data_IF_297048429241
#
_entry.id   IF_297048429241
#
_cell.length_a   1.000
_cell.length_b   1.000
_cell.length_c   1.000
_cell.angle_alpha   90.00
_cell.angle_beta   90.00
_cell.angle_gamma   90.00
#
_symmetry.space_group_name_H-M   'P 1'
#
loop_
_entity.id
_entity.type
_entity.pdbx_description
1 polymer ?
#
# COMPACT_ATOMS: atom_id res chain seq x y z
N UNK A 1 -14.91 20.79 13.20
CA UNK A 1 -15.80 21.50 12.18
C UNK A 1 -17.43 21.94 13.14
N UNK A 2 -18.18 22.39 12.96
CA UNK A 2 -19.68 22.76 12.87
C UNK A 2 -20.41 21.46 12.23
N UNK A 3 -21.51 21.12 13.17
CA UNK A 3 -22.14 20.51 12.13
C UNK A 3 -23.24 20.48 11.35
N UNK A 4 -23.37 19.89 10.24
CA UNK A 4 -23.80 20.35 9.09
C UNK A 4 -25.20 19.54 9.20
N UNK A 5 -25.19 18.41 9.49
CA UNK A 5 -26.64 17.61 9.85
C UNK A 5 -26.90 18.10 11.14
N UNK A 6 -28.15 18.34 11.42
CA UNK A 6 -29.15 18.89 12.89
C UNK A 6 -29.16 17.16 13.48
N UNK A 7 -28.93 17.18 15.19
CA UNK A 7 -29.93 16.23 15.52
C UNK A 7 -31.01 15.67 15.36
N UNK A 8 -31.97 17.19 15.08
CA UNK A 8 -33.52 17.21 14.97
C UNK A 8 -33.84 15.93 13.80
N UNK A 9 -33.02 16.22 12.41
CA UNK A 9 -32.93 15.80 11.10
C UNK A 9 -32.79 14.26 11.27
N UNK A 10 -31.56 13.76 12.10
CA UNK A 10 -31.23 12.81 12.50
C UNK A 10 -31.84 11.86 13.33
N UNK A 11 -32.78 12.35 13.96
CA UNK A 11 -34.01 11.69 15.20
C UNK A 11 -34.81 11.07 13.80
N UNK A 12 -35.21 11.73 12.74
CA UNK A 12 -35.90 10.90 11.94
C UNK A 12 -35.48 9.38 11.55
N UNK A 13 -34.47 8.99 11.89
CA UNK A 13 -33.77 7.88 11.33
C UNK A 13 -33.59 6.63 12.75
N UNK A 14 -33.76 7.48 13.47
CA UNK A 14 -33.71 6.42 14.86
C UNK A 14 -34.48 4.84 14.97
N UNK A 15 -35.88 4.91 14.43
CA UNK A 15 -36.76 4.09 14.63
C UNK A 15 -36.56 3.62 13.23
N UNK A 16 -36.34 3.88 12.37
CA UNK A 16 -36.15 3.26 10.71
C UNK A 16 -35.03 2.16 10.40
N UNK A 17 -35.56 1.33 9.80
CA UNK A 17 -34.58 0.01 9.63
C UNK A 17 -33.74 -0.12 7.93
N UNK A 18 -32.25 0.66 7.87
CA UNK A 18 -31.82 0.28 7.04
C UNK A 18 -32.13 -0.62 6.00
N UNK A 19 -32.49 -0.60 4.70
CA UNK A 19 -32.63 -2.21 3.77
C UNK A 19 -31.76 -2.66 3.46
N UNK A 20 -30.46 -3.05 4.67
CA UNK A 20 -29.25 -4.14 4.25
C UNK A 20 -30.38 -5.44 4.11
N UNK A 21 -29.82 -6.64 3.31
CA UNK A 21 -29.92 -7.54 4.42
C UNK A 21 -28.93 -8.37 5.42
N UNK A 22 -29.41 -9.78 5.71
CA UNK A 22 -28.51 -10.01 6.92
C UNK A 22 -27.01 -10.21 7.17
N UNK A 23 -26.73 -10.05 5.27
CA UNK A 23 -25.26 -10.45 4.98
C UNK A 23 -24.84 -9.02 5.03
N UNK A 24 -25.39 -8.59 4.55
CA UNK A 24 -24.75 -6.97 4.23
C UNK A 24 -24.73 -6.27 5.62
N UNK A 25 -25.50 -6.53 6.50
CA UNK A 25 -25.60 -5.76 7.92
C UNK A 25 -24.62 -6.55 8.88
N UNK A 26 -24.02 -7.67 8.57
CA UNK A 26 -23.29 -8.34 9.45
C UNK A 26 -21.64 -8.18 8.60
N UNK A 27 -21.61 -7.68 7.19
CA UNK A 27 -20.66 -6.87 6.77
C UNK A 27 -20.37 -5.55 6.89
N UNK A 28 -21.31 -4.95 7.61
CA UNK A 28 -21.46 -3.59 8.07
C UNK A 28 -20.47 -3.15 9.27
N UNK A 29 -21.17 -4.53 10.40
CA UNK A 29 -20.65 -4.44 11.68
C UNK A 29 -19.32 -4.49 11.69
N UNK A 30 -18.70 -5.97 11.18
CA UNK A 30 -17.64 -6.29 10.81
C UNK A 30 -16.44 -5.30 10.60
N UNK A 31 -17.23 -4.34 8.83
CA UNK A 31 -16.14 -3.90 8.53
C UNK A 31 -15.87 -2.29 8.32
N UNK A 32 -17.31 -1.91 8.68
CA UNK A 32 -17.30 0.13 8.81
C UNK A 32 -17.82 0.53 9.85
N UNK A 33 -18.11 -0.07 10.69
CA UNK A 33 -19.04 0.50 12.02
C UNK A 33 -17.57 0.38 13.21
N UNK A 34 -17.49 1.68 13.42
CA UNK A 34 -16.37 1.43 14.32
C UNK A 34 -16.31 1.43 15.89
N UNK A 35 -15.79 1.33 16.68
CA UNK A 35 -16.01 0.83 18.49
C UNK A 35 -15.94 2.57 18.66
N UNK A 36 -17.20 2.84 19.81
CA UNK A 36 -16.98 3.88 20.09
C UNK A 36 -16.78 3.61 21.82
N UNK A 37 -15.84 4.23 22.04
CA UNK A 37 -15.13 3.98 23.74
C UNK A 37 -16.00 5.04 24.56
N UNK A 38 -16.89 5.65 24.46
CA UNK A 38 -17.75 5.91 25.78
C UNK A 38 -18.87 5.87 25.65
N UNK A 39 -19.18 4.99 24.51
CA UNK A 39 -20.72 4.66 24.16
C UNK A 39 -20.51 3.08 24.62
N UNK A 40 -19.63 2.51 24.67
CA UNK A 40 -19.08 0.79 25.09
C UNK A 40 -20.05 0.09 24.02
N UNK A 41 -20.23 0.50 22.78
CA UNK A 41 -20.66 -0.43 21.80
C UNK A 41 -19.32 0.35 20.00
N UNK A 42 -20.46 -0.52 18.94
CA UNK A 42 -20.07 -0.29 17.45
C UNK A 42 -20.98 0.89 17.33
N UNK A 43 -20.29 1.46 16.40
CA UNK A 43 -21.58 2.25 15.30
C UNK A 43 -22.85 1.96 14.92
N UNK A 44 -23.92 2.67 15.28
CA UNK A 44 -24.91 2.03 14.27
C UNK A 44 -25.11 2.85 13.26
N UNK A 45 -25.75 2.51 11.87
CA UNK A 45 -25.85 2.50 10.44
C UNK A 45 -25.84 3.60 10.23
N UNK A 46 -26.55 4.71 11.30
CA UNK A 46 -27.19 6.08 10.84
C UNK A 46 -26.04 7.48 11.53
N UNK A 47 -25.10 6.59 12.65
CA UNK A 47 -23.71 7.29 13.19
C UNK A 47 -22.87 7.07 12.09
N UNK A 48 -22.69 6.30 11.67
CA UNK A 48 -21.66 5.88 10.25
C UNK A 48 -21.44 6.62 9.20
N UNK A 49 -23.16 6.55 8.90
CA UNK A 49 -23.53 7.63 7.76
C UNK A 49 -23.60 9.14 7.57
N UNK A 50 -24.04 9.90 9.02
CA UNK A 50 -24.01 10.66 9.30
C UNK A 50 -22.19 11.09 9.34
N UNK A 51 -21.18 10.78 10.22
CA UNK A 51 -19.89 10.67 10.12
C UNK A 51 -19.26 10.79 8.90
N UNK A 52 -19.81 9.79 8.14
CA UNK A 52 -18.84 9.82 6.37
C UNK A 52 -19.76 11.27 5.64
N UNK A 53 -20.98 11.56 5.96
CA UNK A 53 -21.62 12.54 4.85
C UNK A 53 -20.93 13.95 5.52
N UNK A 54 -21.18 14.17 6.84
CA UNK A 54 -20.32 15.27 7.34
C UNK A 54 -18.66 15.46 6.78
N UNK A 55 -18.17 14.86 7.23
CA UNK A 55 -16.39 14.57 6.17
C UNK A 55 -16.48 15.35 4.95
N UNK A 56 -17.79 14.43 4.50
CA UNK A 56 -17.37 14.63 2.41
C UNK A 56 -17.70 15.87 2.37
N UNK A 57 -18.81 16.73 3.27
CA UNK A 57 -19.52 17.88 2.81
C UNK A 57 -18.27 19.14 3.39
N UNK A 58 -17.60 18.39 4.83
CA UNK A 58 -16.37 19.67 5.11
C UNK A 58 -15.34 19.82 4.32
N UNK A 59 -15.09 18.95 3.42
CA UNK A 59 -14.30 18.99 2.29
C UNK A 59 -14.43 20.41 1.30
N UNK A 60 -15.82 20.71 0.84
CA UNK A 60 -15.47 22.23 0.74
C UNK A 60 -15.54 23.47 1.88
N UNK A 61 -14.08 23.84 1.83
CA UNK A 61 -13.66 24.87 2.56
C UNK A 61 -14.30 26.40 2.23
N UNK A 62 -15.01 26.64 0.54
CA UNK A 62 -15.05 27.83 0.26
C UNK A 62 -16.73 28.19 -0.02
N UNK A 63 -17.79 27.05 1.10
CA UNK A 63 -18.97 27.48 1.08
C UNK A 63 -19.54 27.38 2.09
N UNK A 64 -20.04 28.07 2.52
CA UNK A 64 -20.66 27.91 4.31
C UNK A 64 -21.35 26.76 4.39
N UNK A 65 -21.25 26.39 5.82
CA UNK A 65 -22.31 25.22 6.18
C UNK A 65 -23.56 25.11 5.83
N UNK A 66 -24.37 25.89 6.22
CA UNK A 66 -25.93 26.31 6.07
C UNK A 66 -26.06 26.13 4.49
N UNK A 67 -25.34 26.76 3.89
CA UNK A 67 -25.61 26.45 2.06
C UNK A 67 -25.58 25.17 1.76
N UNK A 68 -24.67 24.49 2.40
CA UNK A 68 -24.27 22.92 2.30
C UNK A 68 -25.58 21.98 2.61
N UNK A 69 -26.82 22.27 3.72
CA UNK A 69 -27.20 21.44 4.67
C UNK A 69 -28.57 20.66 3.74
N UNK A 70 -28.79 21.80 2.65
CA UNK A 70 -29.79 20.76 2.08
C UNK A 70 -29.49 19.36 1.25
N UNK A 71 -28.18 19.78 0.68
CA UNK A 71 -27.34 18.74 -0.24
C UNK A 71 -26.84 17.44 1.18
N UNK A 72 -26.12 18.06 2.13
CA UNK A 72 -26.02 17.28 2.93
C UNK A 72 -27.19 15.92 3.33
N UNK A 73 -28.36 16.76 3.52
CA UNK A 73 -29.45 16.13 4.42
C UNK A 73 -30.15 14.78 3.32
N UNK A 74 -29.49 15.49 1.79
CA UNK A 74 -29.89 14.36 0.89
C UNK A 74 -29.14 13.55 0.56
N UNK A 75 -27.83 13.71 0.09
CA UNK A 75 -26.72 13.14 0.29
C UNK A 75 -26.87 11.68 1.78
N UNK A 76 -27.09 12.01 2.77
CA UNK A 76 -27.88 11.08 4.21
C UNK A 76 -28.76 10.49 3.66
N UNK A 77 -29.96 11.24 2.99
CA UNK A 77 -31.05 10.04 2.74
C UNK A 77 -30.72 8.79 2.16
N UNK A 78 -29.92 9.59 0.54
CA UNK A 78 -29.77 8.73 -0.09
C UNK A 78 -28.62 7.62 0.58
N UNK A 79 -27.62 7.48 1.16
CA UNK A 79 -26.91 6.93 1.62
C UNK A 79 -27.34 5.74 2.48
N UNK A 80 -28.53 6.47 3.93
CA UNK A 80 -29.21 5.67 4.78
C UNK A 80 -30.12 4.23 4.21
N UNK A 81 -30.72 4.79 2.96
CA UNK A 81 -31.37 3.54 1.42
C UNK A 81 -30.65 3.34 0.87
N UNK A 82 -29.14 3.28 1.48
CA UNK A 82 -28.51 2.61 0.11
C UNK A 82 -28.77 2.70 -1.52
N UNK A 83 -29.15 3.68 -1.65
CA UNK A 83 -29.41 4.22 -3.25
C UNK A 83 -27.79 4.75 -3.90
N UNK A 84 -27.05 5.28 -2.99
CA UNK A 84 -25.94 5.33 -3.27
C UNK A 84 -24.98 5.03 -2.32
N UNK A 85 -23.64 5.32 -2.20
CA UNK A 85 -22.67 5.26 -1.42
C UNK A 85 -21.33 5.99 -1.20
N UNK A 86 -20.56 6.51 -0.27
CA UNK A 86 -19.35 6.81 -0.92
C UNK A 86 -18.36 5.44 -1.06
N UNK A 87 -17.08 5.45 -1.19
CA UNK A 87 -16.19 4.62 -1.02
C UNK A 87 -16.45 3.79 0.50
N UNK A 88 -16.14 2.66 0.55
CA UNK A 88 -15.90 2.08 1.88
C UNK A 88 -14.49 2.48 2.76
N UNK A 89 -14.00 3.11 1.85
CA UNK A 89 -13.23 3.61 3.35
C UNK A 89 -13.13 4.69 3.30
N UNK A 90 -14.23 5.89 2.61
CA UNK A 90 -14.70 7.43 3.63
C UNK A 90 -15.75 6.60 4.61
N UNK A 91 -16.43 5.44 4.15
CA UNK A 91 -17.06 4.80 5.32
C UNK A 91 -16.55 4.49 6.59
N UNK A 92 -15.36 4.09 6.36
CA UNK A 92 -14.02 3.67 7.63
C UNK A 92 -13.60 5.02 8.49
N UNK A 93 -12.70 5.96 7.54
CA UNK A 93 -12.12 6.52 8.05
C UNK A 93 -12.68 8.55 8.06
N UNK A 94 -13.63 8.40 7.52
CA UNK A 94 -14.14 9.52 7.61
C UNK A 94 -14.26 10.61 8.34
N UNK A 95 -14.33 11.50 8.70
CA UNK A 95 -14.55 12.33 10.18
C UNK A 95 -13.93 11.70 11.06
N UNK A 96 -12.93 10.92 11.28
CA UNK A 96 -12.32 10.61 12.69
C UNK A 96 -10.70 10.86 12.21
N UNK A 97 -10.00 11.01 13.62
CA UNK A 97 -8.47 11.35 13.95
C UNK A 97 -7.58 10.93 12.66
N UNK A 98 -8.18 9.70 12.04
CA UNK A 98 -7.09 9.02 10.59
C UNK A 98 -6.78 9.78 10.11
N UNK A 99 -8.03 10.34 9.26
CA UNK A 99 -8.68 11.60 7.99
C UNK A 99 -7.97 12.20 8.27
N UNK A 100 -7.78 13.04 9.41
CA UNK A 100 -6.65 14.31 10.07
C UNK A 100 -5.30 14.05 10.09
N UNK A 101 -5.01 12.97 10.15
CA UNK A 101 -4.13 12.42 10.64
C UNK A 101 -2.93 12.09 9.35
N UNK A 102 -3.72 11.39 8.50
CA UNK A 102 -3.67 10.72 7.30
C UNK A 102 -4.50 11.12 6.06
N UNK A 103 -4.26 11.93 5.68
CA UNK A 103 -5.57 12.05 4.23
C UNK A 103 -5.37 11.41 3.11
N UNK A 104 -3.92 11.41 2.64
CA UNK A 104 -4.22 9.83 1.84
C UNK A 104 -4.64 8.88 2.34
N UNK A 105 -4.90 8.49 3.67
CA UNK A 105 -5.72 7.45 3.74
C UNK A 105 -7.59 7.33 3.24
N UNK A 106 -7.64 8.41 3.07
CA UNK A 106 -8.98 8.15 2.00
C UNK A 106 -9.30 7.76 0.96
N UNK A 107 -7.86 7.62 0.05
CA UNK A 107 -7.50 7.59 -1.13
C UNK A 107 -7.34 5.90 -1.12
N UNK A 108 -8.40 5.03 -1.89
CA UNK A 108 -8.13 3.32 -1.95
C UNK A 108 -6.71 3.30 -2.77
N UNK A 109 -6.60 3.72 -4.14
CA UNK A 109 -6.07 3.31 -4.50
C UNK A 109 -5.06 4.26 -5.63
N UNK A 110 -3.76 4.05 -5.42
CA UNK A 110 -2.69 5.12 -6.44
C UNK A 110 -2.11 4.02 -7.35
N UNK A 111 -0.97 4.95 -8.33
CA UNK A 111 -0.18 4.31 -9.09
C UNK A 111 1.11 4.97 -9.17
N UNK A 112 2.17 4.33 -9.57
CA UNK A 112 3.58 4.84 -9.77
C UNK A 112 4.47 4.41 -10.60
N UNK A 113 5.39 5.59 -11.13
CA UNK A 113 5.81 4.52 -12.24
C UNK A 113 7.39 4.17 -11.31
N UNK A 114 7.92 3.17 -11.64
CA UNK A 114 9.03 2.93 -10.63
C UNK A 114 10.74 3.69 -11.31
N UNK A 115 10.98 5.17 -11.49
CA UNK A 115 12.16 5.15 -12.03
C UNK A 115 12.47 6.51 -10.83
N UNK A 116 12.88 6.48 -9.82
CA UNK A 116 13.36 6.95 -8.83
C UNK A 116 13.50 6.01 -7.34
N UNK A 117 14.61 6.21 -7.09
CA UNK A 117 15.25 4.80 -5.33
C UNK A 117 13.68 5.86 -4.62
N UNK A 118 13.19 6.76 -4.89
CA UNK A 118 12.32 7.77 -3.49
C UNK A 118 10.55 7.01 -3.78
N UNK A 119 10.13 6.58 -5.11
CA UNK A 119 9.17 5.90 -5.34
C UNK A 119 8.93 4.77 -4.85
N UNK A 120 9.84 4.03 -4.56
CA UNK A 120 9.51 2.83 -3.74
C UNK A 120 9.48 3.23 -2.33
N UNK A 121 10.22 4.48 -1.52
CA UNK A 121 9.42 4.76 -0.55
C UNK A 121 7.76 5.11 -0.28
N UNK A 122 7.56 5.99 -1.57
CA UNK A 122 6.48 5.85 -1.74
C UNK A 122 5.55 5.10 -1.84
N UNK A 123 5.45 4.16 -2.49
CA UNK A 123 4.77 3.09 -2.47
C UNK A 123 5.08 2.31 -1.28
N UNK A 124 6.18 2.19 -0.14
CA UNK A 124 5.83 1.65 1.07
C UNK A 124 4.98 2.57 1.64
N UNK A 125 4.76 4.18 1.75
CA UNK A 125 3.89 4.65 2.70
C UNK A 125 2.65 4.48 2.18
N UNK A 126 2.04 4.99 1.02
CA UNK A 126 0.87 4.33 0.41
C UNK A 126 0.45 3.43 0.88
N UNK A 127 0.87 2.00 1.14
CA UNK A 127 0.51 0.60 1.48
C UNK A 127 0.60 0.78 2.96
N UNK A 128 1.11 1.12 3.54
CA UNK A 128 0.94 1.23 5.02
C UNK A 128 -0.20 2.05 5.54
N UNK A 129 -0.74 3.00 4.87
CA UNK A 129 -1.92 4.01 4.68
C UNK A 129 -3.35 3.16 4.06
N UNK A 130 -2.92 1.89 3.72
CA UNK A 130 -3.75 0.74 3.31
C UNK A 130 -4.27 1.29 1.82
N UNK A 131 -3.26 1.82 1.40
CA UNK A 131 -3.75 2.81 -0.44
C UNK A 131 -3.37 1.26 -1.42
N UNK A 132 -4.24 0.82 -2.37
CA UNK A 132 -3.17 -0.49 -3.11
C UNK A 132 -2.54 0.58 -4.39
N UNK A 133 -1.50 0.04 -4.32
CA UNK A 133 -0.40 0.75 -5.62
C UNK A 133 -0.49 -0.38 -6.99
N UNK A 134 -0.95 0.57 -7.84
CA UNK A 134 -0.14 0.15 -9.24
C UNK A 134 0.90 0.51 -9.62
N UNK A 135 2.16 -0.39 -9.61
CA UNK A 135 3.50 0.05 -10.37
C UNK A 135 3.84 -0.43 -11.45
N UNK A 136 4.76 0.88 -12.45
CA UNK A 136 5.23 0.18 -13.94
C UNK A 136 6.43 -0.12 -13.52
N UNK A 137 7.31 -0.96 -14.41
CA UNK A 137 8.87 -1.34 -14.26
C UNK A 137 9.34 -1.60 -16.13
N UNK A 138 9.11 -0.55 -16.95
CA UNK A 138 9.74 -0.70 -18.15
C UNK A 138 10.85 -0.39 -18.03
N UNK A 139 11.91 -1.65 -19.09
CA UNK A 139 13.53 -1.06 -19.09
C UNK A 139 13.57 0.51 -18.93
N UNK A 140 12.80 0.98 -19.68
CA UNK A 140 13.13 2.65 -19.80
C UNK A 140 12.94 3.67 -18.63
N UNK A 141 11.97 2.91 -17.45
CA UNK A 141 11.40 3.64 -15.83
C UNK A 141 12.84 2.76 -15.57
N UNK A 142 13.28 1.76 -15.15
CA UNK A 142 14.19 1.15 -13.96
C UNK A 142 15.76 1.62 -14.56
N UNK A 143 15.82 2.20 -15.96
CA UNK A 143 17.29 2.70 -16.27
C UNK A 143 17.22 4.02 -15.60
N UNK A 144 16.33 4.81 -15.25
CA UNK A 144 16.52 6.51 -14.36
C UNK A 144 16.47 6.06 -13.02
N UNK A 145 16.37 5.38 -12.76
CA UNK A 145 16.85 4.60 -11.14
C UNK A 145 18.17 4.92 -10.86
N UNK A 146 19.38 4.45 -11.78
CA UNK A 146 20.77 4.63 -11.63
C UNK A 146 21.25 3.81 -11.00
N UNK A 147 22.57 3.80 -11.03
CA UNK A 147 23.75 3.24 -10.00
C UNK A 147 23.60 3.38 -8.76
N UNK A 148 24.06 2.19 -7.91
CA UNK A 148 23.90 1.66 -6.96
C UNK A 148 25.83 1.04 -6.09
N UNK A 149 25.75 1.66 -5.45
CA UNK A 149 27.40 0.63 -4.73
C UNK A 149 26.81 -0.65 -4.71
N UNK A 150 27.75 -1.78 -4.83
CA UNK A 150 27.98 -2.96 -4.26
C UNK A 150 28.88 -2.75 -3.21
N UNK A 151 28.81 -3.83 -2.22
CA UNK A 151 29.78 -4.38 -1.44
C UNK A 151 29.48 -3.86 0.07
N UNK A 152 28.28 -3.28 0.02
CA UNK A 152 27.83 -2.62 1.34
C UNK A 152 27.29 -3.91 2.26
N UNK A 153 27.66 -4.20 3.74
CA UNK A 153 27.62 -5.30 4.30
C UNK A 153 26.20 -4.66 4.96
N UNK A 154 25.42 -5.55 5.41
CA UNK A 154 24.11 -5.52 6.14
C UNK A 154 23.96 -5.83 7.35
N UNK A 155 23.77 -5.72 8.69
CA UNK A 155 23.60 -5.85 10.05
C UNK A 155 22.13 -5.79 10.30
N UNK A 156 21.78 -7.20 11.44
CA UNK A 156 20.38 -6.39 12.12
C UNK A 156 21.35 -6.20 13.59
N UNK A 157 20.62 -5.37 14.22
CA UNK A 157 21.10 -5.15 15.72
C UNK A 157 19.98 -6.36 16.51
N UNK A 158 20.28 -6.39 17.71
CA UNK A 158 19.48 -7.92 18.40
C UNK A 158 18.63 -6.56 18.67
N UNK A 159 17.36 -7.39 18.91
CA UNK A 159 16.09 -6.32 19.21
C UNK A 159 16.10 -6.23 21.11
N UNK A 160 15.83 -5.50 21.40
CA UNK A 160 15.72 -4.95 22.45
C UNK A 160 14.57 -3.92 22.96
N UNK A 161 13.38 -4.54 22.92
CA UNK A 161 12.30 -3.18 22.90
C UNK A 161 12.59 -2.26 23.85
N UNK A 162 11.95 -0.78 23.25
CA UNK A 162 12.21 -0.04 23.95
C UNK A 162 10.96 0.49 24.91
N UNK A 163 10.58 0.75 26.24
CA UNK A 163 9.60 0.76 26.99
C UNK A 163 8.85 2.30 25.78
N UNK A 164 7.54 1.88 26.05
CA UNK A 164 6.51 2.48 24.86
C UNK A 164 6.73 4.03 25.08
N UNK A 165 6.88 4.27 26.46
CA UNK A 165 6.99 6.64 26.34
C UNK A 165 8.14 6.97 25.97
N UNK A 166 9.37 5.91 25.36
CA UNK A 166 10.82 6.51 25.64
C UNK A 166 10.89 6.05 23.59
N UNK A 167 9.71 5.55 23.08
CA UNK A 167 10.31 4.98 21.90
C UNK A 167 10.00 6.44 20.73
N UNK A 168 11.19 6.32 20.01
CA UNK A 168 11.44 7.57 18.91
C UNK A 168 10.42 7.01 17.96
N UNK A 169 9.70 8.33 17.33
CA UNK A 169 8.63 8.03 16.65
C UNK A 169 9.64 7.86 14.91
N UNK A 170 10.57 9.12 15.06
CA UNK A 170 11.21 9.58 13.83
C UNK A 170 12.66 8.68 13.83
N UNK A 171 12.91 7.92 12.15
CA UNK A 171 13.96 7.19 12.13
C UNK A 171 15.19 8.39 12.21
N UNK A 172 16.39 7.75 12.78
CA UNK A 172 17.67 8.37 12.50
C UNK A 172 18.60 7.80 12.48
N UNK A 173 20.13 8.32 12.14
CA UNK A 173 21.45 7.76 11.76
C UNK A 173 22.49 8.05 12.38
N UNK A 174 23.33 7.21 12.92
CA UNK A 174 24.66 7.68 13.16
C UNK A 174 26.15 6.77 12.67
N UNK A 175 26.69 7.70 12.07
CA UNK A 175 27.50 7.24 11.69
C UNK A 175 28.94 6.98 11.90
N UNK A 176 29.91 6.31 12.39
CA UNK A 176 30.95 6.31 13.18
C UNK A 176 32.44 6.33 11.95
N UNK A 177 33.17 6.54 12.72
CA UNK A 177 34.25 6.99 11.77
C UNK A 177 35.05 5.80 10.76
N UNK A 178 34.60 4.58 11.51
CA UNK A 178 35.33 2.81 10.75
C UNK A 178 33.98 3.11 9.39
N UNK A 179 33.40 3.66 9.28
CA UNK A 179 31.67 3.66 7.61
C UNK A 179 31.12 2.90 8.27
N UNK A 180 30.76 2.06 9.98
CA UNK A 180 29.41 1.60 9.95
C UNK A 180 28.37 2.81 10.61
N UNK A 181 27.47 2.59 9.65
CA UNK A 181 25.95 3.48 10.21
C UNK A 181 25.57 2.64 10.50
N UNK A 182 24.62 3.37 11.88
CA UNK A 182 23.48 3.25 12.15
C UNK A 182 22.38 3.21 11.65
N UNK A 183 21.04 2.59 11.57
CA UNK A 183 19.55 3.36 11.03
C UNK A 183 18.98 2.72 12.50
N UNK A 184 18.49 3.67 13.04
CA UNK A 184 17.91 3.33 14.35
C UNK A 184 16.22 4.05 13.93
N UNK A 185 15.35 2.93 13.61
CA UNK A 185 14.30 2.69 12.97
C UNK A 185 12.99 2.95 13.93
N UNK A 186 12.57 3.87 14.01
CA UNK A 186 11.24 4.90 14.69
C UNK A 186 10.14 4.15 14.39
N UNK A 187 9.43 4.36 15.82
CA UNK A 187 8.36 3.35 15.19
C UNK A 187 6.71 4.09 14.94
N UNK A 188 7.19 4.99 13.70
CA UNK A 188 5.85 5.29 13.12
C UNK A 188 6.20 4.99 11.73
N UNK A 189 4.83 5.23 10.50
CA UNK A 189 4.85 4.72 8.97
C UNK A 189 6.15 5.55 8.08
N UNK A 190 6.12 6.86 8.56
CA UNK A 190 7.01 7.71 8.28
C UNK A 190 8.50 7.45 8.60
N UNK A 191 8.85 7.15 9.95
CA UNK A 191 10.03 6.12 10.05
C UNK A 191 10.59 5.23 9.53
N UNK A 192 9.61 4.04 9.19
CA UNK A 192 10.15 2.97 8.66
C UNK A 192 10.31 3.43 6.89
N UNK A 193 9.67 4.69 6.21
CA UNK A 193 9.55 4.93 4.93
C UNK A 193 11.28 5.54 4.88
N UNK A 194 11.41 6.27 6.04
CA UNK A 194 12.64 6.78 5.80
C UNK A 194 13.80 5.68 6.82
N UNK A 195 13.31 5.10 7.21
CA UNK A 195 14.88 4.16 7.30
C UNK A 195 15.21 3.64 5.98
N UNK A 196 13.90 3.26 5.35
CA UNK A 196 14.41 2.76 3.35
C UNK A 196 15.10 3.66 2.78
N UNK A 197 14.64 5.02 3.00
CA UNK A 197 15.04 6.04 2.17
C UNK A 197 16.94 6.22 2.37
N UNK A 198 16.81 6.38 4.05
CA UNK A 198 17.82 6.46 4.52
C UNK A 198 19.10 5.37 3.88
N UNK A 199 18.60 3.47 3.77
CA UNK A 199 19.17 2.35 2.96
C UNK A 199 19.35 3.03 1.62
N UNK A 200 18.62 3.15 0.86
CA UNK A 200 18.64 3.69 -0.37
C UNK A 200 19.66 4.84 -0.64
N UNK A 201 19.84 6.02 -0.19
CA UNK A 201 20.36 6.95 0.21
C UNK A 201 22.25 6.75 0.40
N UNK A 202 22.27 5.49 1.37
CA UNK A 202 23.84 5.31 1.41
C UNK A 202 24.13 4.45 0.50
N UNK A 203 23.74 3.67 -0.51
CA UNK A 203 24.51 2.89 -1.37
C UNK A 203 24.55 3.93 -2.58
N UNK A 204 23.56 4.90 -2.77
CA UNK A 204 23.49 5.47 -3.81
C UNK A 204 23.96 6.58 -4.08
N UNK A 205 24.42 7.66 -2.86
CA UNK A 205 24.50 9.14 -2.69
C UNK A 205 26.13 8.70 -2.58
N UNK A 206 26.86 9.88 -3.32
CA UNK A 206 28.44 10.04 -3.51
C UNK A 206 28.81 10.56 -1.51
N UNK A 207 27.86 11.39 -0.68
CA UNK A 207 28.10 11.42 0.97
C UNK A 207 27.91 10.34 1.61
N UNK A 208 27.64 9.49 0.82
CA UNK A 208 27.91 7.86 1.71
C UNK A 208 29.52 7.02 1.43
N UNK A 209 30.20 7.54 0.41
CA UNK A 209 31.03 6.96 -0.11
C UNK A 209 32.06 6.05 0.88
N UNK A 210 32.01 6.36 2.31
CA UNK A 210 33.11 5.92 3.31
C UNK A 210 32.23 4.83 4.24
N UNK A 211 30.59 5.03 3.77
CA UNK A 211 29.98 3.80 4.86
C UNK A 211 30.28 2.29 3.78
N UNK A 212 30.88 1.67 4.82
CA UNK A 212 30.99 0.28 3.68
C UNK A 212 29.82 -1.26 4.64
N UNK A 213 29.53 -0.39 6.19
CA UNK A 213 28.35 -1.54 6.83
C UNK A 213 27.41 -0.72 6.74
N UNK A 214 26.22 -1.02 7.09
CA UNK A 214 24.90 -0.82 7.48
C UNK A 214 24.04 -1.66 8.20
N UNK A 215 23.88 -1.65 9.87
CA UNK A 215 23.12 -1.70 11.35
C UNK A 215 22.09 -1.21 10.74
N UNK A 216 20.96 -1.99 11.12
CA UNK A 216 19.32 -2.27 11.56
C UNK A 216 19.03 -2.09 12.99
N UNK A 217 18.51 -0.95 13.50
CA UNK A 217 18.28 -1.44 14.87
C UNK A 217 16.71 -0.44 14.97
N UNK A 218 15.92 -2.11 14.98
CA UNK A 218 14.69 -1.82 15.41
C UNK A 218 14.48 -1.51 16.23
N UNK A 219 14.69 -1.17 17.91
CA UNK A 219 14.87 -1.37 19.43
C UNK A 219 13.37 -0.33 19.31
N UNK A 220 12.95 0.46 18.68
CA UNK A 220 12.05 1.59 18.73
C UNK A 220 10.70 1.02 18.62
N UNK A 221 10.47 -0.15 17.51
CA UNK A 221 9.47 -0.33 16.39
C UNK A 221 8.81 -1.41 17.67
N UNK A 222 7.55 -1.22 17.90
CA UNK A 222 6.38 -1.43 19.12
C UNK A 222 6.36 -3.34 18.50
N UNK A 223 6.50 -3.65 19.60
CA UNK A 223 6.46 -5.49 19.65
C UNK A 223 4.70 -5.85 19.15
N UNK A 224 4.98 -7.18 18.39
CA UNK A 224 4.29 -7.74 17.86
C UNK A 224 2.72 -8.49 18.60
N UNK A 225 1.24 -7.64 18.46
CA UNK A 225 0.11 -7.86 19.50
C UNK A 225 -0.15 -6.10 19.83
N UNK A 226 0.71 -5.70 19.51
CA UNK A 226 0.21 -4.01 20.58
C UNK A 226 -0.50 -3.29 19.02
N UNK A 227 -1.87 -3.50 20.35
CA UNK A 227 -3.11 -2.32 19.62
C UNK A 227 -2.69 -1.46 18.83
N UNK A 228 -2.73 -0.94 17.40
CA UNK A 228 -3.13 0.20 17.16
C UNK A 228 -3.98 1.29 17.16
N UNK A 229 -3.72 2.63 17.58
CA UNK A 229 -5.12 3.46 17.76
C UNK A 229 -5.69 4.03 16.65
N UNK A 230 -5.48 3.72 15.84
CA UNK A 230 -5.83 4.89 14.65
C UNK A 230 -6.47 3.72 13.55
N UNK A 231 -5.77 2.61 12.70
CA UNK A 231 -6.40 1.99 11.89
C UNK A 231 -7.10 1.00 12.35
N UNK A 232 -7.16 0.52 13.35
CA UNK A 232 -6.99 -0.59 14.41
C UNK A 232 -6.31 -1.62 14.31
N UNK A 233 -6.74 -3.04 14.73
CA UNK A 233 -6.27 -4.06 14.55
C UNK A 233 -4.71 -4.22 15.95
N UNK A 234 -3.63 -4.60 15.23
CA UNK A 234 -2.81 -4.84 16.48
C UNK A 234 -1.03 -5.14 15.24
N UNK A 235 -0.54 -4.40 16.10
CA UNK A 235 1.26 -4.10 14.91
C UNK A 235 1.88 -5.93 14.53
N UNK A 236 1.95 -6.21 13.51
CA UNK A 236 2.92 -7.01 12.73
C UNK A 236 4.51 -7.20 13.98
N UNK A 237 5.10 -6.18 14.42
CA UNK A 237 6.47 -6.04 15.16
C UNK A 237 7.23 -5.74 14.40
N UNK A 238 8.36 -5.90 14.79
CA UNK A 238 10.09 -5.68 13.90
C UNK A 238 10.21 -6.33 13.00
N UNK A 239 10.26 -7.97 13.00
CA UNK A 239 10.25 -9.19 12.17
C UNK A 239 9.75 -8.98 10.59
N UNK A 240 8.90 -8.72 10.43
CA UNK A 240 8.09 -8.07 9.25
C UNK A 240 9.56 -6.88 9.04
N UNK A 241 9.41 -5.98 8.96
CA UNK A 241 10.26 -4.78 8.61
C UNK A 241 11.99 -5.31 8.16
N UNK A 242 12.47 -6.51 9.13
CA UNK A 242 13.53 -6.46 9.63
C UNK A 242 13.50 -7.45 8.09
N UNK A 243 12.90 -8.41 7.80
CA UNK A 243 12.70 -9.23 6.83
C UNK A 243 12.64 -8.70 5.26
N UNK A 244 11.98 -7.78 5.22
CA UNK A 244 11.82 -6.65 4.20
C UNK A 244 13.45 -6.38 3.92
N UNK A 245 14.38 -5.47 4.91
CA UNK A 245 16.03 -5.15 4.34
C UNK A 245 16.62 -6.37 4.00
N UNK A 246 16.10 -7.34 4.55
CA UNK A 246 17.38 -8.43 4.08
C UNK A 246 16.85 -9.22 2.77
N UNK A 247 15.82 -9.24 2.55
CA UNK A 247 15.20 -9.36 0.91
C UNK A 247 16.10 -8.48 0.04
N UNK A 248 15.26 -7.20 0.18
CA UNK A 248 16.04 -6.31 -0.61
C UNK A 248 17.59 -6.10 -0.80
N UNK A 249 18.06 -6.63 0.19
CA UNK A 249 19.78 -6.55 0.12
C UNK A 249 19.97 -7.56 -0.97
N UNK A 250 19.58 -8.70 -0.97
CA UNK A 250 19.81 -9.93 -1.44
C UNK A 250 19.19 -9.90 -3.04
N UNK A 251 18.15 -8.89 -3.08
CA UNK A 251 17.74 -8.45 -4.54
C UNK A 251 19.17 -7.43 -4.96
N UNK A 252 19.26 -6.66 -4.53
CA UNK A 252 20.13 -5.54 -4.58
C UNK A 252 21.62 -6.45 -4.74
N UNK A 253 22.16 -7.15 -4.13
CA UNK A 253 23.36 -8.09 -4.75
C UNK A 253 22.89 -8.78 -5.69
N UNK A 254 22.02 -8.90 -6.23
CA UNK A 254 21.99 -9.89 -7.30
C UNK A 254 21.85 -8.80 -8.54
N UNK A 255 21.85 -7.29 -8.74
CA UNK A 255 21.65 -6.74 -9.62
C UNK A 255 22.96 -6.03 -9.82
N UNK A 256 23.87 -6.36 -9.49
CA UNK A 256 25.65 -5.74 -9.34
C UNK A 256 26.02 -4.59 -9.40
N UNK A 257 24.73 -3.69 -9.32
CA UNK A 257 25.08 -2.31 -9.35
C UNK A 257 24.19 -1.54 -9.76
N UNK A 258 23.25 -2.21 -10.34
CA UNK A 258 22.15 -1.74 -11.70
C UNK A 258 20.71 -2.47 -11.15
N UNK A 259 19.48 -1.75 -11.09
CA UNK A 259 18.69 -2.39 -11.22
C UNK A 259 17.92 -2.82 -12.74
N UNK A 260 17.38 -3.90 -12.97
CA UNK A 260 16.71 -4.60 -13.92
C UNK A 260 15.13 -4.16 -13.64
N UNK A 261 14.52 -4.37 -14.58
CA UNK A 261 12.77 -4.54 -13.88
C UNK A 261 11.85 -5.40 -13.56
N UNK A 262 12.79 -6.74 -13.35
CA UNK A 262 12.34 -7.84 -12.45
C UNK A 262 13.18 -7.37 -10.38
N UNK A 263 14.14 -6.91 -10.72
CA UNK A 263 14.69 -6.35 -9.52
C UNK A 263 14.00 -4.92 -8.89
N UNK A 264 13.29 -4.11 -10.00
CA UNK A 264 12.29 -3.37 -9.01
C UNK A 264 11.04 -3.67 -8.88
N UNK A 265 10.64 -4.84 -9.53
CA UNK A 265 9.44 -5.43 -9.20
C UNK A 265 9.66 -6.34 -8.05
N UNK A 266 10.66 -7.28 -7.81
CA UNK A 266 11.16 -7.60 -6.88
C UNK A 266 10.50 -6.80 -5.62
N UNK A 267 11.43 -5.72 -5.38
CA UNK A 267 11.55 -4.55 -4.51
C UNK A 267 10.17 -4.44 -4.04
N UNK A 268 9.06 -3.60 -4.98
CA UNK A 268 8.09 -3.20 -4.81
C UNK A 268 7.55 -4.58 -3.56
N UNK A 269 7.47 -5.87 -4.46
CA UNK A 269 6.66 -7.17 -3.91
C UNK A 269 6.93 -7.16 -2.46
N UNK A 270 8.24 -6.91 -2.44
CA UNK A 270 8.84 -7.37 -0.62
C UNK A 270 8.32 -6.30 0.37
N UNK A 271 8.21 -5.02 -0.19
CA UNK A 271 7.68 -4.06 0.47
C UNK A 271 6.40 -4.32 0.72
N UNK A 272 5.55 -4.91 -0.61
CA UNK A 272 4.36 -5.10 0.03
C UNK A 272 3.95 -6.54 1.15
N UNK A 273 4.46 -7.58 0.44
CA UNK A 273 4.64 -8.24 1.68
C UNK A 273 5.05 -7.91 3.23
N UNK A 274 5.95 -6.94 3.55
CA UNK A 274 6.38 -6.58 4.91
C UNK A 274 4.46 -5.84 5.10
N UNK A 275 3.78 -5.28 4.46
CA UNK A 275 2.85 -4.33 4.97
C UNK A 275 1.62 -5.30 5.22
N UNK A 276 1.69 -6.96 4.60
CA UNK A 276 0.45 -7.53 4.78
C UNK A 276 0.34 -8.13 6.35
N UNK A 277 1.28 -8.74 6.99
CA UNK A 277 1.78 -8.66 7.97
C UNK A 277 0.93 -8.12 9.29
N UNK A 278 0.67 -6.84 9.30
CA UNK A 278 0.05 -6.40 10.54
C UNK A 278 -1.63 -6.81 10.12
N UNK A 279 -2.33 -7.56 9.51
CA UNK A 279 -3.26 -7.99 9.85
C UNK A 279 -4.82 -7.58 9.54
N UNK A 280 -5.01 -6.50 9.12
CA UNK A 280 -6.43 -5.08 8.98
C UNK A 280 -6.49 -5.90 7.59
N UNK A 281 -5.68 -5.70 6.60
CA UNK A 281 -6.05 -5.61 5.22
C UNK A 281 -4.97 -6.70 4.43
N UNK A 282 -5.29 -7.04 3.33
CA UNK A 282 -4.55 -7.19 2.64
C UNK A 282 -4.08 -6.49 1.56
N UNK A 283 -2.43 -6.09 1.42
CA UNK A 283 -1.78 -5.37 0.25
C UNK A 283 -2.24 -5.83 -1.40
N UNK A 284 -2.52 -4.66 -1.66
CA UNK A 284 -3.29 -5.35 -3.27
C UNK A 284 -2.45 -4.35 -4.45
N UNK A 285 -1.47 -4.78 -5.10
CA UNK A 285 -0.73 -4.50 -6.26
C UNK A 285 -0.83 -4.57 -7.70
N UNK A 286 -0.47 -4.41 -8.72
CA UNK A 286 -0.45 -4.80 -9.83
C UNK A 286 0.53 -3.98 -10.97
N UNK A 287 1.85 -5.22 -11.31
CA UNK A 287 3.07 -4.69 -11.89
C UNK A 287 2.66 -4.46 -13.43
N UNK A 288 2.93 -3.45 -13.93
CA UNK A 288 2.80 -2.83 -15.19
C UNK A 288 4.16 -3.61 -16.18
N UNK A 289 4.35 -4.14 -17.36
CA UNK A 289 5.80 -4.61 -17.68
C UNK A 289 5.78 -4.78 -19.21
N UNK A 290 6.44 -4.54 -19.93
CA UNK A 290 7.19 -4.57 -20.84
C UNK A 290 6.41 -5.88 -21.35
N UNK A 291 6.16 -6.20 -22.87
CA UNK A 291 5.59 -7.08 -23.62
C UNK A 291 6.85 -8.15 -24.02
N UNK A 292 8.03 -7.55 -24.06
CA UNK A 292 9.15 -8.61 -24.36
C UNK A 292 9.85 -8.85 -22.91
N UNK A 293 9.36 -8.76 -21.72
CA UNK A 293 10.67 -9.08 -20.62
C UNK A 293 9.70 -10.43 -19.69
N UNK A 294 10.52 -11.31 -20.72
CA UNK A 294 10.25 -12.82 -20.49
C UNK A 294 10.29 -13.32 -18.81
N UNK A 295 11.49 -12.73 -18.21
CA UNK A 295 11.90 -12.65 -16.97
C UNK A 295 10.71 -12.36 -15.81
N UNK A 296 10.03 -11.22 -15.78
CA UNK A 296 8.79 -10.70 -15.13
C UNK A 296 7.29 -11.75 -15.74
N UNK A 297 7.16 -12.14 -16.73
CA UNK A 297 6.31 -13.43 -17.66
C UNK A 297 6.26 -14.38 -16.63
N UNK A 298 7.38 -14.85 -16.77
CA UNK A 298 7.38 -16.45 -16.00
C UNK A 298 8.04 -16.16 -14.53
N UNK A 299 7.95 -14.66 -14.12
CA UNK A 299 8.42 -14.95 -12.65
C UNK A 299 7.79 -15.36 -11.39
N UNK A 300 6.37 -16.16 -11.76
CA UNK A 300 5.42 -16.71 -10.38
C UNK A 300 5.54 -18.04 -10.96
N UNK A 301 5.82 -18.76 -12.22
CA UNK A 301 5.63 -20.03 -12.02
C UNK A 301 6.46 -21.17 -11.51
N UNK A 302 7.50 -20.85 -10.65
CA UNK A 302 8.17 -21.60 -9.75
C UNK A 302 7.78 -21.54 -8.28
N UNK A 303 6.82 -20.67 -7.96
CA UNK A 303 5.93 -20.04 -6.82
C UNK A 303 5.91 -21.40 -5.95
N UNK A 304 5.01 -22.18 -6.61
CA UNK A 304 4.59 -23.46 -5.99
C UNK A 304 5.23 -24.72 -6.45
N UNK A 305 5.90 -25.45 -6.34
CA UNK A 305 6.21 -26.83 -7.11
C UNK A 305 5.94 -28.36 -5.98
N UNK A 306 6.15 -28.76 -6.34
CA UNK A 306 5.57 -30.24 -5.72
C UNK A 306 7.02 -30.87 -5.70
N UNK A 307 7.24 -31.36 -4.16
CA UNK A 307 8.18 -31.98 -3.66
C UNK A 307 8.39 -33.83 -4.08
N UNK A 308 9.55 -34.57 -4.22
CA UNK A 308 9.53 -35.81 -4.31
C UNK A 308 8.14 -36.84 -3.79
N UNK A 309 7.97 -36.17 -2.80
CA UNK A 309 6.30 -37.01 -2.09
C UNK A 309 4.76 -36.20 -2.55
N UNK A 310 4.97 -35.22 -3.66
CA UNK A 310 4.24 -35.14 -4.19
C UNK A 310 3.44 -33.62 -3.68
N UNK A 311 3.63 -33.70 -2.40
CA UNK A 311 3.19 -32.59 -1.61
C UNK A 311 3.94 -30.94 -2.08
N UNK A 312 2.66 -29.81 -2.49
CA UNK A 312 3.29 -28.34 -2.33
C UNK A 312 3.86 -27.89 -1.96
N UNK A 313 4.91 -27.37 -2.30
CA UNK A 313 6.19 -26.62 -1.32
C UNK A 313 5.84 -25.03 -1.69
N UNK A 314 6.27 -24.10 -1.26
CA UNK A 314 6.21 -22.81 -1.39
C UNK A 314 7.85 -22.35 -0.98
N UNK A 315 8.06 -21.90 -2.68
CA UNK A 315 9.67 -21.24 -2.65
C UNK A 315 10.03 -19.71 -2.15
N UNK A 316 9.79 -20.10 -0.61
CA UNK A 316 10.21 -18.61 0.16
C UNK A 316 11.51 -17.22 -0.45
N UNK A 317 12.42 -17.76 -1.71
CA UNK A 317 13.37 -16.93 -2.19
C UNK A 317 12.27 -16.72 -2.97
N UNK A 318 11.40 -16.50 -3.24
CA UNK A 318 10.31 -15.75 -4.43
C UNK A 318 9.11 -15.91 -3.90
N UNK A 319 8.70 -16.50 -2.88
CA UNK A 319 7.27 -15.98 -2.63
C UNK A 319 6.54 -14.27 -2.05
N UNK A 320 7.30 -13.40 -2.40
CA UNK A 320 7.06 -12.15 -2.42
C UNK A 320 6.03 -11.52 -3.09
N UNK A 321 6.73 -12.38 -4.85
CA UNK A 321 6.03 -12.39 -6.18
C UNK A 321 4.53 -12.33 -6.15
N UNK A 322 3.87 -13.28 -5.40
CA UNK A 322 2.84 -12.94 -5.32
C UNK A 322 1.51 -12.04 -4.93
N UNK A 323 2.42 -10.68 -4.66
CA UNK A 323 2.19 -9.14 -3.86
C UNK A 323 1.07 -8.71 -4.91
N UNK A 324 1.76 -8.69 -5.77
CA UNK A 324 1.45 -7.81 -7.67
C UNK A 324 0.51 -8.99 -8.22
N UNK A 325 -0.30 -8.22 -8.97
CA UNK A 325 -1.08 -8.99 -9.77
C UNK A 325 0.38 -8.59 -11.03
N UNK A 326 0.78 -9.37 -12.22
CA UNK A 326 1.25 -8.93 -13.69
C UNK A 326 0.77 -8.60 -14.62
N UNK A 327 0.70 -7.36 -14.83
CA UNK A 327 -0.12 -7.59 -16.14
C UNK A 327 0.48 -6.97 -17.69
N UNK A 328 0.86 -7.19 -18.64
CA UNK A 328 1.33 -6.86 -20.23
C UNK A 328 0.97 -5.57 -20.54
N UNK A 329 1.79 -4.64 -20.83
CA UNK A 329 1.15 -3.27 -21.38
C UNK A 329 1.93 -3.03 -22.45
N UNK A 330 0.70 -3.36 -23.50
CA UNK A 330 0.71 -3.50 -24.79
C UNK A 330 0.64 -2.15 -25.15
N UNK A 331 1.97 -1.48 -26.03
CA UNK A 331 1.97 -0.44 -26.90
C UNK A 331 1.46 -0.81 -28.41
N UNK A 332 1.27 -1.69 -28.85
CA UNK A 332 1.01 -2.14 -30.36
C UNK A 332 0.15 -3.53 -30.30
N UNK A 333 -0.85 -3.65 -31.21
CA UNK A 333 -1.26 -4.81 -31.27
C UNK A 333 -0.39 -6.03 -31.45
N UNK A 334 -0.31 -7.28 -30.30
CA UNK A 334 0.64 -8.41 -30.40
C UNK A 334 0.11 -9.26 -31.43
N UNK A 335 1.14 -10.13 -31.58
CA UNK A 335 0.75 -10.83 -33.30
C UNK A 335 0.04 -11.91 -32.44
N UNK A 336 -0.90 -12.64 -33.16
CA UNK A 336 -1.99 -13.69 -33.11
C UNK A 336 -1.36 -14.90 -32.07
N UNK A 337 -0.37 -14.80 -32.33
CA UNK A 337 0.54 -16.11 -31.85
C UNK A 337 0.55 -15.72 -30.10
N UNK A 338 1.62 -14.95 -30.09
CA UNK A 338 1.32 -14.02 -28.61
C UNK A 338 0.07 -14.54 -27.79
N UNK A 339 -0.84 -13.97 -28.54
CA UNK A 339 -2.09 -13.45 -27.80
C UNK A 339 -2.77 -15.04 -27.14
N UNK A 340 -2.35 -15.91 -28.40
CA UNK A 340 -2.86 -17.29 -27.86
C UNK A 340 -2.16 -17.54 -26.64
N UNK A 341 -0.62 -17.73 -26.80
CA UNK A 341 0.08 -18.17 -25.94
C UNK A 341 -0.02 -17.28 -24.67
N UNK A 342 -0.26 -16.16 -24.45
CA UNK A 342 -1.22 -15.07 -23.00
C UNK A 342 -2.15 -15.91 -22.43
N UNK A 343 -3.55 -16.46 -23.67
CA UNK A 343 -4.49 -16.40 -22.96
C UNK A 343 -4.42 -18.24 -22.67
N UNK A 344 -3.76 -18.51 -23.06
CA UNK A 344 -3.39 -20.26 -22.70
C UNK A 344 -3.09 -20.17 -20.82
N UNK A 345 -1.86 -19.52 -20.88
CA UNK A 345 -1.54 -18.94 -19.44
C UNK A 345 -2.60 -18.76 -18.83
N UNK A 346 -3.32 -17.45 -19.27
CA UNK A 346 -4.59 -17.31 -18.21
C UNK A 346 -5.39 -18.73 -18.19
N UNK A 347 -5.87 -19.61 -18.74
CA UNK A 347 -6.40 -20.61 -18.80
C UNK A 347 -6.01 -21.44 -17.57
N UNK A 348 -4.87 -21.37 -16.98
CA UNK A 348 -4.30 -22.32 -16.70
C UNK A 348 -3.70 -21.98 -14.97
N UNK A 349 -3.57 -20.41 -15.02
CA UNK A 349 -2.69 -19.48 -13.79
C UNK A 349 -3.83 -18.91 -13.63
N UNK A 350 -4.31 -17.97 -14.64
CA UNK A 350 -4.86 -16.51 -14.44
C UNK A 350 -4.47 -15.19 -14.75
N UNK A 351 -3.09 -15.14 -15.21
CA UNK A 351 -2.43 -14.46 -15.12
C UNK A 351 -1.42 -14.67 -16.34
N UNK A 352 -0.86 -13.62 -16.94
CA UNK A 352 -0.86 -12.16 -17.02
C UNK A 352 -1.98 -11.40 -17.30
N UNK A 353 -2.44 -10.32 -16.73
CA UNK A 353 -3.39 -9.41 -17.12
C UNK A 353 -2.90 -9.00 -18.71
N UNK A 354 -2.95 -8.24 -18.87
CA UNK A 354 -2.70 -6.99 -19.72
C UNK A 354 -3.60 -5.66 -19.81
N UNK A 355 -3.17 -4.80 -20.71
CA UNK A 355 -3.35 -3.31 -20.31
C UNK A 355 -3.05 -2.92 -22.12
N UNK A 356 -4.15 -2.53 -22.79
CA UNK A 356 -3.40 -1.95 -24.15
C UNK A 356 -3.22 -0.09 -23.90
N UNK A 357 -2.03 0.30 -24.09
CA UNK A 357 -1.76 1.34 -23.50
C UNK A 357 -1.96 2.12 -24.88
N UNK A 358 -2.17 2.08 -25.90
CA UNK A 358 -2.51 3.20 -26.89
C UNK A 358 -3.95 3.71 -27.11
N UNK A 359 -4.87 2.68 -26.84
CA UNK A 359 -6.26 2.92 -26.18
C UNK A 359 -6.54 3.80 -25.25
N UNK A 360 -5.23 3.84 -23.61
CA UNK A 360 -5.66 4.42 -22.56
C UNK A 360 -5.08 5.54 -23.01
N UNK A 361 -3.89 5.60 -23.76
CA UNK A 361 -3.41 7.29 -23.93
C UNK A 361 -4.50 7.82 -25.34
N UNK A 362 -4.97 7.24 -25.94
CA UNK A 362 -6.43 7.75 -26.99
C UNK A 362 -7.24 8.61 -26.05
N UNK A 363 -7.37 7.62 -25.13
CA UNK A 363 -8.65 8.64 -23.88
C UNK A 363 -8.12 9.67 -23.64
N UNK A 364 -7.13 9.44 -22.62
CA UNK A 364 -5.86 10.33 -21.92
C UNK A 364 -4.33 10.63 -21.89
N UNK A 365 -3.91 11.70 -22.59
CA UNK A 365 -2.71 11.54 -23.03
C UNK A 365 -1.59 11.34 -21.89
N UNK A 366 -2.34 12.01 -20.54
CA UNK A 366 -1.55 12.00 -19.90
C UNK A 366 -1.43 10.59 -18.76
N UNK A 367 -2.51 10.24 -18.96
CA UNK A 367 -2.07 8.52 -18.11
C UNK A 367 -0.94 7.97 -18.32
N UNK A 368 -0.42 7.47 -16.65
CA UNK A 368 0.68 6.77 -16.90
C UNK A 368 0.65 4.91 -16.43
N UNK A 369 -1.01 4.57 -16.21
CA UNK A 369 -1.48 3.62 -15.91
C UNK A 369 -2.32 3.36 -14.86
N UNK A 370 -2.78 2.49 -14.10
CA UNK A 370 -4.02 2.15 -14.15
C UNK A 370 -3.61 1.52 -12.03
N UNK A 371 -4.45 2.09 -11.70
CA UNK A 371 -5.36 1.21 -10.17
C UNK A 371 -4.68 -0.51 -9.90
N UNK A 372 -4.60 -1.29 -8.84
CA UNK A 372 -4.67 -2.81 -8.93
C UNK A 372 -6.03 -3.37 -9.36
N UNK A 373 -6.52 -2.51 -9.46
CA UNK A 373 -8.62 -2.97 -10.31
C UNK A 373 -8.50 -3.06 -11.86
N UNK A 374 -7.22 -2.23 -11.89
CA UNK A 374 -7.50 -1.83 -13.33
C UNK A 374 -8.42 -1.13 -14.32
N UNK A 375 -9.38 0.22 -13.27
CA UNK A 375 -10.35 0.52 -13.25
C UNK A 375 -10.59 1.83 -13.65
N UNK A 376 -9.22 2.66 -13.03
CA UNK A 376 -8.97 4.12 -13.13
C UNK A 376 -8.07 4.08 -14.22
N UNK A 377 -7.65 5.36 -14.41
CA UNK A 377 -6.55 6.04 -15.51
C UNK A 377 -5.64 6.59 -14.06
N UNK A 378 -4.05 6.66 -13.82
CA UNK A 378 -3.32 7.10 -13.16
C UNK A 378 -2.54 8.06 -14.12
N UNK A 379 -2.59 9.43 -13.53
CA UNK A 379 -1.99 10.63 -14.00
C UNK A 379 -0.98 11.22 -13.58
N UNK A 380 0.74 11.65 -14.20
CA UNK A 380 1.14 11.65 -13.83
C UNK A 380 1.85 13.04 -12.94
#
# INVERSE_FOLDING_TARGET
MGRVLTDEFISEYDDKKPPMTNLGEFVYYRTYSRWLPEKMRREKWQETVRRAVEYNIGLDINTPLEELREEAQELYDNIFHLRQTVAGRTLWVGDTEVADKFPLANFNCAFLVLDDWQDFGELFYNLMVGTGVGFRVLPEDVEKIGEYRTGVEIDMVRYYPVDKENRKEFTSVEIDPDGVAEIVVGDSKEGWVKALDFYFEMITSHLYRGVNKIRFNFNNVRPKGERLKTFGGTASGHESIKKMFKKISIILARGEGELRPIHAMNIANIIGENVVVGGVRRTAEICLFDPDDEEILRSKDDIYTQNEEGEWVEDQAILHRRMSNNSILFKERPERERLHSILDSIKTMGEPGFLNWGAMKEIREDAQGVNPCGKEFCLM
#
